data_IF_844736361113
#
_entry.id   IF_844736361113
#
_cell.length_a   1.000
_cell.length_b   1.000
_cell.length_c   1.000
_cell.angle_alpha   90.00
_cell.angle_beta   90.00
_cell.angle_gamma   90.00
#
_symmetry.space_group_name_H-M   'P 1'
#
loop_
_entity.id
_entity.type
_entity.pdbx_description
1 polymer ?
#
# COMPACT_ATOMS: atom_id res chain seq x y z
N UNK A 1 -17.21 21.31 -20.33
CA UNK A 1 -18.25 21.22 -21.74
C UNK A 1 -17.21 20.51 -22.68
N UNK A 2 -17.74 19.04 -22.67
CA UNK A 2 -17.20 18.68 -23.76
C UNK A 2 -17.31 18.79 -25.55
N UNK A 3 -16.01 19.37 -25.88
CA UNK A 3 -16.09 19.68 -26.92
C UNK A 3 -15.99 18.32 -28.27
N UNK A 4 -17.14 18.20 -28.46
CA UNK A 4 -17.14 17.15 -29.39
C UNK A 4 -17.75 17.58 -30.73
N UNK A 5 -17.07 17.22 -31.84
CA UNK A 5 -17.62 17.54 -33.70
C UNK A 5 -18.52 15.90 -33.79
N UNK A 6 -18.99 16.52 -34.74
CA UNK A 6 -20.14 15.24 -35.60
C UNK A 6 -19.86 15.15 -36.59
N UNK A 7 -19.28 14.12 -37.40
CA UNK A 7 -19.30 14.36 -38.71
C UNK A 7 -20.54 13.07 -39.18
N UNK A 8 -21.04 13.68 -40.75
CA UNK A 8 -21.99 13.13 -41.31
C UNK A 8 -21.25 11.72 -41.97
N UNK A 9 -21.77 10.40 -41.76
CA UNK A 9 -21.88 9.63 -42.80
C UNK A 9 -22.77 9.27 -43.06
N UNK A 10 -23.76 10.09 -43.62
CA UNK A 10 -25.19 9.58 -44.74
C UNK A 10 -25.53 8.33 -43.88
N UNK A 11 -26.65 8.08 -45.04
CA UNK A 11 -27.25 6.77 -44.42
C UNK A 11 -26.43 5.60 -44.91
N UNK A 12 -26.30 4.88 -43.63
CA UNK A 12 -25.88 3.38 -43.28
C UNK A 12 -26.49 2.06 -43.76
N UNK A 13 -26.52 1.41 -44.35
CA UNK A 13 -27.01 0.22 -44.12
C UNK A 13 -26.55 -0.73 -43.57
N UNK A 14 -27.19 -1.32 -42.23
CA UNK A 14 -27.00 -1.69 -41.48
C UNK A 14 -27.23 -3.30 -40.82
N UNK A 15 -26.66 -4.02 -40.93
CA UNK A 15 -26.74 -5.58 -40.40
C UNK A 15 -27.93 -5.70 -40.04
N UNK A 16 -29.51 -6.87 -40.66
CA UNK A 16 -30.50 -7.06 -39.46
C UNK A 16 -31.09 -5.51 -39.51
N UNK A 17 -31.26 -4.57 -39.75
CA UNK A 17 -31.85 -3.56 -40.29
C UNK A 17 -32.67 -3.28 -41.46
N UNK A 18 -33.50 -3.15 -42.02
CA UNK A 18 -34.10 -2.87 -43.43
C UNK A 18 -33.97 -1.86 -43.87
N UNK A 19 -33.83 -0.71 -43.33
CA UNK A 19 -34.04 0.82 -43.55
C UNK A 19 -32.64 1.38 -43.03
N UNK A 20 -32.55 2.04 -44.46
CA UNK A 20 -30.62 2.74 -43.98
C UNK A 20 -30.89 3.27 -42.74
N UNK A 21 -29.81 3.49 -41.82
CA UNK A 21 -29.82 4.72 -40.69
C UNK A 21 -29.04 5.79 -41.11
N UNK A 22 -29.40 7.15 -40.83
CA UNK A 22 -28.31 7.98 -41.15
C UNK A 22 -27.47 8.26 -39.66
N UNK A 23 -26.15 8.01 -40.08
CA UNK A 23 -25.17 7.49 -39.04
C UNK A 23 -24.32 9.28 -38.72
N UNK A 24 -24.04 9.39 -37.84
CA UNK A 24 -23.06 10.21 -37.43
C UNK A 24 -21.76 9.87 -36.82
N UNK A 25 -20.41 10.23 -36.91
CA UNK A 25 -18.87 10.12 -36.40
C UNK A 25 -19.07 10.55 -35.13
N UNK A 26 -18.81 10.55 -33.86
CA UNK A 26 -18.56 11.65 -32.92
C UNK A 26 -17.28 11.36 -32.78
N UNK A 27 -16.13 12.61 -33.03
CA UNK A 27 -14.86 12.76 -33.19
C UNK A 27 -14.69 13.75 -31.52
N UNK A 28 -14.05 13.16 -30.59
CA UNK A 28 -13.76 13.86 -29.71
C UNK A 28 -12.34 14.47 -29.89
N UNK A 29 -12.75 15.90 -29.93
CA UNK A 29 -11.24 16.49 -30.41
C UNK A 29 -10.06 16.09 -29.39
N UNK A 30 -9.52 16.06 -30.02
CA UNK A 30 -7.62 15.47 -28.75
C UNK A 30 -7.51 16.05 -28.25
N UNK A 31 -8.00 16.74 -27.09
CA UNK A 31 -7.19 17.92 -26.25
C UNK A 31 -5.95 17.08 -25.78
N UNK A 32 -4.96 17.14 -26.35
CA UNK A 32 -3.90 16.24 -26.00
C UNK A 32 -4.40 16.41 -24.16
N UNK A 33 -4.21 15.28 -23.79
CA UNK A 33 -4.01 14.39 -22.19
C UNK A 33 -2.90 14.64 -22.44
N UNK A 34 -2.73 15.83 -21.99
CA UNK A 34 -1.43 15.90 -21.23
C UNK A 34 -1.73 14.79 -19.89
N UNK A 35 -1.11 14.13 -19.93
CA UNK A 35 -1.01 12.77 -18.86
C UNK A 35 -0.79 14.00 -17.65
N UNK A 36 -1.54 14.39 -16.81
CA UNK A 36 -1.73 14.72 -15.83
C UNK A 36 -0.56 13.72 -15.09
N UNK A 37 0.52 13.96 -15.16
CA UNK A 37 1.17 13.50 -14.01
C UNK A 37 0.10 13.23 -12.54
N UNK A 38 -0.17 11.59 -12.32
CA UNK A 38 -1.53 11.84 -11.45
C UNK A 38 -0.80 12.53 -10.19
N UNK A 39 -1.85 13.85 -9.86
CA UNK A 39 -1.16 15.11 -8.95
C UNK A 39 -0.91 13.96 -8.04
N UNK A 40 0.14 13.57 -7.37
CA UNK A 40 0.87 12.79 -6.71
C UNK A 40 0.37 13.72 -5.34
N UNK A 41 -0.89 13.76 -4.56
CA UNK A 41 -1.36 14.54 -3.36
C UNK A 41 -0.19 14.40 -2.41
N UNK A 42 0.06 15.79 -1.73
CA UNK A 42 1.56 15.98 -1.23
C UNK A 42 0.80 15.19 -0.13
N UNK A 43 1.70 13.65 0.17
CA UNK A 43 1.71 13.18 1.47
C UNK A 43 1.56 13.93 2.94
N UNK A 44 1.09 14.19 3.80
CA UNK A 44 1.42 14.33 5.21
C UNK A 44 2.80 14.55 5.45
N UNK A 45 3.49 15.83 6.04
CA UNK A 45 4.93 15.92 6.50
C UNK A 45 5.07 14.69 7.07
N UNK A 46 4.01 14.13 7.70
CA UNK A 46 3.89 12.86 8.37
C UNK A 46 5.00 11.34 7.85
N UNK A 47 5.43 10.47 8.74
CA UNK A 47 5.84 9.50 8.75
C UNK A 47 5.15 8.14 8.22
N UNK A 48 5.21 7.83 7.04
CA UNK A 48 3.70 7.11 6.12
C UNK A 48 4.25 5.83 6.22
N UNK A 49 3.29 4.93 6.52
CA UNK A 49 3.33 3.49 6.27
C UNK A 49 2.15 2.93 6.03
N UNK A 50 2.73 1.17 4.89
CA UNK A 50 1.97 0.39 4.45
C UNK A 50 2.03 -0.85 5.24
N UNK A 51 1.50 -1.73 5.45
CA UNK A 51 1.35 -3.01 5.59
C UNK A 51 0.70 -3.82 4.75
N UNK A 52 1.94 -4.61 4.50
CA UNK A 52 1.22 -5.26 3.16
C UNK A 52 0.61 -6.67 3.68
N UNK A 53 -0.16 -7.14 2.59
CA UNK A 53 -0.83 -8.61 3.32
C UNK A 53 0.40 -9.78 3.49
N UNK A 54 0.49 -10.45 4.72
CA UNK A 54 1.39 -11.27 4.81
C UNK A 54 1.41 -12.54 4.20
N UNK A 55 2.67 -13.37 3.55
CA UNK A 55 2.40 -14.01 2.52
C UNK A 55 2.11 -15.04 3.83
N UNK A 56 1.14 -16.28 3.29
CA UNK A 56 0.88 -17.37 3.93
C UNK A 56 2.14 -18.78 3.10
N UNK A 57 2.97 -19.19 4.19
CA UNK A 57 3.79 -20.26 3.15
C UNK A 57 3.54 -21.35 3.81
N UNK A 58 2.44 -22.11 4.11
CA UNK A 58 1.77 -23.07 4.96
C UNK A 58 1.65 -23.97 3.61
N UNK A 59 0.52 -23.16 2.88
CA UNK A 59 -0.40 -23.86 1.59
C UNK A 59 -1.88 -23.97 1.82
N UNK A 60 -1.93 -23.70 3.25
CA UNK A 60 -3.28 -24.08 4.63
C UNK A 60 -3.63 -22.85 4.40
N UNK A 61 -5.60 -22.74 3.82
CA UNK A 61 -6.21 -21.67 3.41
C UNK A 61 -6.74 -21.08 4.76
N UNK A 62 -6.42 -22.30 5.72
CA UNK A 62 -6.94 -21.43 7.07
C UNK A 62 -5.90 -20.62 7.62
N UNK A 63 -4.25 -20.54 7.00
CA UNK A 63 -3.54 -19.72 7.59
C UNK A 63 -3.63 -18.29 6.86
N UNK A 64 -4.35 -18.49 5.78
CA UNK A 64 -4.60 -16.87 4.79
C UNK A 64 -5.34 -16.20 5.86
N UNK A 65 -6.65 -16.53 6.51
CA UNK A 65 -7.45 -15.91 7.27
C UNK A 65 -6.62 -15.32 8.47
N UNK A 66 -6.23 -16.00 9.25
CA UNK A 66 -5.26 -16.07 10.47
C UNK A 66 -3.93 -14.64 9.72
N UNK A 67 -3.41 -15.08 8.66
CA UNK A 67 -2.40 -13.80 8.41
C UNK A 67 -3.06 -12.89 7.74
N UNK A 68 -4.52 -12.47 7.06
CA UNK A 68 -4.91 -11.26 7.25
C UNK A 68 -5.51 -10.73 8.20
N UNK A 69 -6.43 -11.32 9.17
CA UNK A 69 -6.53 -10.94 10.64
C UNK A 69 -5.60 -9.86 11.23
N UNK A 70 -4.29 -11.01 11.15
CA UNK A 70 -3.05 -10.10 12.07
C UNK A 70 -2.67 -8.37 10.94
N UNK A 71 -2.43 -8.49 9.92
CA UNK A 71 -2.51 -7.58 9.15
C UNK A 71 -3.44 -6.25 9.34
N UNK A 72 -4.57 -6.73 9.49
CA UNK A 72 -5.39 -5.83 9.98
C UNK A 72 -5.15 -5.24 11.48
N UNK A 73 -5.12 -5.64 12.37
CA UNK A 73 -4.82 -5.90 14.03
C UNK A 73 -3.74 -4.92 13.93
N UNK A 74 -2.62 -5.22 13.01
CA UNK A 74 -1.17 -4.20 12.94
C UNK A 74 -1.78 -2.98 12.10
N UNK A 75 -2.43 -3.02 11.26
CA UNK A 75 -2.87 -1.77 10.97
C UNK A 75 -4.03 -0.79 11.43
N UNK A 76 -4.84 -1.27 12.93
CA UNK A 76 -5.41 -0.45 13.59
C UNK A 76 -5.04 0.15 14.81
N UNK A 77 -3.48 -0.87 15.05
CA UNK A 77 -3.47 -0.40 16.12
C UNK A 77 -2.20 0.47 16.03
N UNK A 78 -1.20 0.41 14.48
CA UNK A 78 -0.65 1.54 14.09
C UNK A 78 -1.77 2.94 14.13
N UNK A 79 -2.60 2.96 13.31
CA UNK A 79 -3.63 4.11 13.08
C UNK A 79 -3.65 5.02 14.17
N UNK A 80 -3.52 4.20 15.81
CA UNK A 80 -3.72 5.01 17.03
C UNK A 80 -2.29 5.94 17.37
N UNK A 81 -1.46 5.93 16.90
CA UNK A 81 -0.13 6.92 16.50
C UNK A 81 -0.40 8.23 15.68
N UNK A 82 -0.79 8.81 16.47
CA UNK A 82 -1.01 10.12 15.72
C UNK A 82 -0.04 11.07 14.78
N UNK A 83 1.07 10.47 14.64
CA UNK A 83 2.42 11.04 14.54
C UNK A 83 2.81 9.97 12.99
N UNK A 84 2.14 9.15 12.93
CA UNK A 84 2.29 8.15 12.00
C UNK A 84 0.94 8.27 10.89
N UNK A 85 1.49 8.20 9.67
CA UNK A 85 0.02 8.06 8.50
C UNK A 85 0.06 6.54 8.05
N UNK A 86 -1.10 5.92 8.33
CA UNK A 86 -1.06 4.61 7.87
C UNK A 86 -1.86 4.51 6.97
N UNK A 87 -1.47 3.68 5.65
CA UNK A 87 -2.32 3.04 4.53
C UNK A 87 -3.67 2.34 4.78
N UNK A 88 -4.71 2.63 4.41
CA UNK A 88 -6.05 1.69 4.53
C UNK A 88 -5.30 0.39 3.91
N UNK A 89 -5.82 -0.41 4.69
CA UNK A 89 -6.22 -1.89 4.48
C UNK A 89 -6.60 -2.08 3.33
N UNK A 90 -7.78 -1.80 2.39
CA UNK A 90 -8.40 -2.22 1.00
C UNK A 90 -7.15 -2.02 0.32
N UNK A 91 -6.78 -0.62 0.25
CA UNK A 91 -5.87 -0.28 -0.99
C UNK A 91 -3.71 -1.22 -0.32
N UNK A 92 -3.55 -1.73 0.83
CA UNK A 92 -2.36 -2.25 0.95
C UNK A 92 -2.65 -3.98 -0.06
N UNK A 93 -3.82 -4.19 0.61
CA UNK A 93 -4.62 -5.82 0.20
C UNK A 93 -4.96 -5.94 -1.19
N UNK A 94 -4.53 -4.46 -2.52
CA UNK A 94 -4.54 -4.74 -3.96
C UNK A 94 -2.97 -5.33 -4.14
N UNK A 95 -2.27 -6.02 -3.13
CA UNK A 95 -1.02 -6.58 -3.45
C UNK A 95 -0.79 -8.04 -2.90
N UNK A 96 -2.14 -8.16 -2.71
CA UNK A 96 -2.54 -9.35 -2.00
C UNK A 96 -1.96 -10.48 -3.21
N UNK A 97 -1.05 -11.69 -2.96
CA UNK A 97 -0.79 -12.44 -3.56
C UNK A 97 0.37 -12.40 -4.75
N UNK A 98 1.04 -11.28 -4.70
CA UNK A 98 1.65 -10.03 -5.66
C UNK A 98 3.18 -10.41 -5.26
N UNK A 99 4.17 -10.34 -5.87
CA UNK A 99 5.64 -10.84 -5.07
C UNK A 99 5.62 -9.19 -5.97
N UNK A 100 5.86 -8.46 -5.44
CA UNK A 100 5.79 -6.84 -5.25
C UNK A 100 7.11 -6.12 -4.17
N UNK A 101 8.08 -5.03 -5.03
CA UNK A 101 9.55 -5.02 -4.15
C UNK A 101 9.03 -3.63 -3.38
N UNK A 102 8.92 -3.85 -2.27
CA UNK A 102 8.89 -2.55 -1.36
C UNK A 102 9.00 -1.21 -1.68
N UNK A 103 10.02 -0.91 -2.71
CA UNK A 103 10.31 0.51 -3.43
C UNK A 103 8.81 0.77 -4.86
N UNK A 104 8.97 0.36 -5.21
CA UNK A 104 7.83 0.01 -5.71
C UNK A 104 6.14 0.02 -5.31
N UNK A 105 5.73 -0.38 -4.30
CA UNK A 105 5.13 -0.11 -3.55
C UNK A 105 4.68 1.22 -2.88
N UNK A 106 6.28 1.39 -2.24
CA UNK A 106 6.33 2.80 -1.80
C UNK A 106 6.04 4.48 -3.15
N UNK A 107 6.35 3.96 -4.14
CA UNK A 107 5.85 4.96 -5.18
C UNK A 107 4.37 4.97 -5.84
N UNK A 108 3.71 3.49 -5.53
CA UNK A 108 2.21 3.58 -6.02
C UNK A 108 1.51 4.06 -5.22
N UNK A 109 2.20 3.74 -4.05
CA UNK A 109 1.21 4.26 -2.56
C UNK A 109 1.90 5.54 -1.67
N UNK A 110 2.82 5.84 -2.13
CA UNK A 110 3.38 7.57 -1.98
C UNK A 110 3.58 7.28 -0.51
N UNK A 111 4.53 6.29 0.13
CA UNK A 111 4.83 5.79 1.66
C UNK A 111 6.57 5.78 1.10
N UNK A 112 6.57 6.16 2.77
CA UNK A 112 7.75 5.92 3.11
C UNK A 112 8.30 4.72 3.87
N UNK A 113 7.50 3.92 3.93
CA UNK A 113 8.05 2.60 4.87
C UNK A 113 7.28 1.83 4.37
N UNK A 114 7.14 0.51 4.57
CA UNK A 114 6.91 -0.67 4.02
C UNK A 114 6.82 -2.13 4.78
N UNK A 115 5.90 -2.34 6.02
CA UNK A 115 5.97 -3.37 6.39
C UNK A 115 5.56 -4.27 5.63
N UNK A 116 6.23 -5.87 5.52
CA UNK A 116 5.81 -7.15 4.91
C UNK A 116 6.20 -8.17 5.87
N UNK A 117 5.96 -9.39 5.80
CA UNK A 117 5.67 -10.56 6.59
C UNK A 117 4.99 -11.89 6.02
N UNK A 118 5.83 -12.52 6.68
CA UNK A 118 4.77 -14.21 5.81
C UNK A 118 4.96 -14.96 7.37
N UNK A 119 3.58 -15.85 7.24
CA UNK A 119 3.07 -17.37 8.14
C UNK A 119 3.34 -18.44 7.71
N UNK A 120 4.48 -18.77 8.45
CA UNK A 120 4.27 -20.86 8.08
C UNK A 120 3.80 -21.04 9.42
N UNK A 121 3.20 -22.29 9.17
CA UNK A 121 2.39 -23.51 9.94
C UNK A 121 3.17 -24.56 9.96
N UNK A 122 3.45 -25.39 10.98
CA UNK A 122 4.56 -26.36 10.78
C UNK A 122 3.92 -27.72 12.01
N UNK A 123 2.68 -28.43 11.71
CA UNK A 123 2.01 -29.46 12.79
C UNK A 123 1.39 -28.15 13.70
N UNK A 124 1.81 -28.50 14.86
CA UNK A 124 0.78 -27.36 16.38
C UNK A 124 1.72 -25.81 16.51
N UNK A 125 2.42 -25.46 15.20
CA UNK A 125 3.66 -24.39 15.88
C UNK A 125 3.57 -23.50 14.22
N UNK A 126 3.46 -22.02 14.63
CA UNK A 126 3.33 -21.22 13.86
C UNK A 126 4.70 -20.17 13.84
N UNK A 127 4.96 -20.41 12.74
CA UNK A 127 6.27 -18.80 12.73
C UNK A 127 5.83 -17.93 11.67
N UNK A 128 5.82 -16.84 12.41
CA UNK A 128 5.59 -15.45 11.87
C UNK A 128 6.77 -14.26 11.45
N UNK A 129 7.14 -14.19 10.47
CA UNK A 129 8.28 -13.12 9.91
C UNK A 129 7.45 -11.49 10.24
N UNK A 130 8.00 -10.88 10.27
CA UNK A 130 7.79 -9.50 10.53
C UNK A 130 9.55 -8.80 9.83
N UNK A 131 8.97 -7.63 8.99
CA UNK A 131 10.22 -6.62 8.71
C UNK A 131 9.99 -5.57 7.80
N UNK A 132 10.56 -4.00 8.16
CA UNK A 132 9.76 -2.75 8.13
C UNK A 132 10.88 -2.68 7.26
N UNK A 133 10.41 -1.35 6.24
CA UNK A 133 12.08 -1.73 5.07
C UNK A 133 11.58 -0.16 4.76
N UNK A 134 12.82 0.96 4.66
CA UNK A 134 12.48 2.03 3.99
C UNK A 134 12.27 1.87 2.11
N UNK A 135 11.00 2.38 2.24
CA UNK A 135 10.78 2.51 0.48
C UNK A 135 11.23 3.27 -0.46
N UNK A 136 12.48 3.83 -0.16
CA UNK A 136 13.25 4.69 -1.05
C UNK A 136 14.59 4.00 -0.83
N UNK A 137 15.34 3.43 -0.02
CA UNK A 137 16.70 2.93 -0.46
C UNK A 137 16.13 1.44 -0.10
N UNK A 138 15.53 0.69 -0.07
CA UNK A 138 15.09 -0.69 0.82
C UNK A 138 15.41 -1.16 1.25
N UNK A 139 16.62 -0.52 2.66
CA UNK A 139 16.98 -0.60 3.36
C UNK A 139 16.04 -1.43 4.33
N UNK A 140 16.49 -2.35 4.95
CA UNK A 140 15.76 -2.97 6.58
C UNK A 140 16.06 -2.01 7.51
N UNK A 141 15.05 -2.01 8.57
CA UNK A 141 14.99 -0.77 9.47
C UNK A 141 14.95 -1.52 10.82
N UNK A 142 13.74 -2.64 10.53
CA UNK A 142 13.61 -4.06 11.53
C UNK A 142 13.58 -5.27 11.03
N UNK A 143 13.75 -6.27 11.85
CA UNK A 143 12.81 -7.38 11.47
C UNK A 143 13.16 -8.47 12.50
N UNK A 144 11.82 -9.31 12.59
CA UNK A 144 11.84 -9.74 13.71
C UNK A 144 11.10 -11.39 13.87
N UNK A 145 11.71 -12.60 13.93
CA UNK A 145 10.79 -13.77 13.82
C UNK A 145 10.04 -13.55 15.16
N UNK A 146 8.90 -14.57 15.44
CA UNK A 146 7.81 -14.92 16.07
C UNK A 146 7.25 -16.70 16.01
N UNK A 147 7.61 -17.19 17.46
CA UNK A 147 7.15 -18.58 17.25
C UNK A 147 6.11 -18.51 18.30
N UNK A 148 4.80 -19.65 17.98
CA UNK A 148 4.16 -19.63 18.81
C UNK A 148 3.37 -21.17 18.42
N UNK A 149 2.53 -21.71 19.38
CA UNK A 149 1.25 -22.41 19.59
C UNK A 149 0.15 -22.28 18.85
N UNK A 150 -0.78 -23.08 18.16
CA UNK A 150 -2.38 -22.66 17.98
C UNK A 150 -2.75 -23.14 18.76
N UNK A 151 -2.51 -23.49 20.27
CA UNK A 151 -3.67 -23.48 21.49
C UNK A 151 -4.54 -22.37 21.65
N UNK A 152 -4.08 -21.12 21.42
CA UNK A 152 -4.19 -20.06 21.52
C UNK A 152 -3.80 -18.56 20.70
N UNK A 153 -4.41 -18.83 19.08
CA UNK A 153 -4.35 -18.00 18.04
C UNK A 153 -4.25 -16.97 18.06
N UNK A 154 -5.35 -16.20 19.32
CA UNK A 154 -5.45 -14.92 19.55
C UNK A 154 -4.06 -14.40 20.61
N UNK A 155 -3.91 -14.84 21.62
CA UNK A 155 -3.13 -14.13 21.77
C UNK A 155 -1.69 -14.21 21.30
N UNK A 156 -1.79 -15.21 20.47
CA UNK A 156 0.01 -15.43 19.67
C UNK A 156 -0.28 -13.99 19.02
N UNK A 157 -1.52 -13.25 18.36
CA UNK A 157 -1.95 -12.43 17.32
C UNK A 157 -2.04 -11.63 17.82
N UNK A 158 -2.21 -11.17 19.29
CA UNK A 158 -2.08 -9.89 20.15
C UNK A 158 -0.49 -10.18 20.56
N UNK A 159 0.53 -10.75 20.73
CA UNK A 159 1.36 -10.48 21.26
C UNK A 159 2.56 -10.37 19.91
N UNK A 160 1.98 -10.95 18.88
CA UNK A 160 2.60 -10.36 17.59
C UNK A 160 2.82 -8.71 17.24
N UNK A 161 1.06 -8.59 17.40
CA UNK A 161 0.63 -7.04 16.97
C UNK A 161 1.21 -5.97 17.95
N UNK A 162 1.66 -6.61 19.17
CA UNK A 162 1.96 -5.42 20.47
C UNK A 162 3.69 -5.48 20.35
N UNK A 163 4.16 -6.64 19.90
CA UNK A 163 5.44 -6.49 19.48
C UNK A 163 6.23 -5.68 18.57
N UNK A 164 5.25 -6.11 17.23
CA UNK A 164 5.63 -5.43 15.69
C UNK A 164 5.29 -3.79 15.88
N UNK A 165 4.45 -3.27 16.61
CA UNK A 165 3.63 -2.05 16.98
C UNK A 165 4.95 -1.26 17.25
N UNK A 166 5.38 -1.64 18.60
CA UNK A 166 6.52 -1.80 20.01
C UNK A 166 7.41 -1.24 19.00
N UNK A 167 7.64 -2.33 18.08
CA UNK A 167 9.37 -2.08 17.31
C UNK A 167 8.99 -0.70 16.52
N UNK A 168 7.83 -0.76 15.61
CA UNK A 168 7.73 0.57 14.45
C UNK A 168 8.13 1.59 14.49
N UNK A 169 7.19 2.14 15.88
CA UNK A 169 7.15 3.29 16.39
C UNK A 169 8.76 3.95 16.45
N UNK A 170 9.28 3.14 17.55
CA UNK A 170 11.11 4.04 17.59
C UNK A 170 11.75 3.71 16.32
N UNK A 171 11.72 2.89 15.76
CA UNK A 171 12.70 2.28 14.32
C UNK A 171 12.01 3.80 13.31
N UNK A 172 10.79 4.26 12.42
CA UNK A 172 10.59 5.01 12.00
C UNK A 172 11.04 6.21 12.60
N UNK A 173 10.36 6.49 13.77
CA UNK A 173 10.82 8.16 14.78
C UNK A 173 12.92 8.09 14.42
N UNK A 174 13.56 6.75 14.45
CA UNK A 174 14.88 6.91 14.36
C UNK A 174 15.72 7.33 12.95
N UNK A 175 14.90 6.49 11.72
CA UNK A 175 14.78 6.93 10.84
C UNK A 175 14.47 8.19 10.28
N UNK A 176 13.28 8.88 10.29
CA UNK A 176 13.19 10.37 10.14
C UNK A 176 13.95 10.89 10.70
N UNK A 177 14.90 10.60 12.17
CA UNK A 177 16.06 11.90 12.71
C UNK A 177 16.85 11.87 11.90
N UNK A 178 17.41 10.48 11.50
CA UNK A 178 18.47 10.09 10.78
C UNK A 178 18.38 10.78 9.09
N UNK A 179 17.13 10.28 8.76
CA UNK A 179 16.93 11.26 7.65
C UNK A 179 16.98 13.03 7.47
N UNK A 180 15.96 13.71 8.87
CA UNK A 180 16.25 14.59 9.07
C UNK A 180 17.91 15.20 9.07
N UNK A 181 18.58 14.72 9.61
CA UNK A 181 20.11 14.92 9.77
C UNK A 181 21.17 15.02 8.17
N UNK A 182 20.28 14.22 7.20
CA UNK A 182 21.09 14.68 5.99
C UNK A 182 20.28 15.27 5.21
N UNK A 183 19.25 16.29 5.46
CA UNK A 183 18.62 17.15 4.56
C UNK A 183 20.06 18.29 4.63
N UNK A 184 20.10 19.05 3.55
CA UNK A 184 21.01 20.43 3.85
C UNK A 184 20.59 21.26 4.82
N UNK A 185 20.88 22.18 5.03
CA UNK A 185 20.51 23.08 5.98
C UNK A 185 19.49 24.20 5.24
N UNK A 186 19.54 24.65 4.21
CA UNK A 186 19.39 25.69 3.15
C UNK A 186 17.57 25.46 3.39
N UNK A 187 17.17 24.18 3.50
CA UNK A 187 16.10 23.37 3.03
C UNK A 187 15.69 23.31 4.17
N UNK A 188 15.97 23.59 5.51
CA UNK A 188 15.22 23.68 6.85
C UNK A 188 14.18 24.76 6.82
N UNK A 189 12.94 24.45 6.74
CA UNK A 189 11.64 25.21 6.89
C UNK A 189 11.71 25.77 8.89
N UNK A 190 11.54 26.22 9.32
CA UNK A 190 11.61 27.00 10.79
C UNK A 190 10.86 25.58 11.54
N UNK A 191 9.58 25.13 10.51
CA UNK A 191 8.53 24.52 11.38
C UNK A 191 9.42 22.78 11.38
N UNK A 192 10.41 22.73 10.95
CA UNK A 192 11.19 20.96 11.63
C UNK A 192 12.11 21.92 12.46
N UNK A 193 11.96 22.24 13.76
CA UNK A 193 12.60 22.54 14.52
C UNK A 193 11.75 22.23 16.15
N UNK A 194 10.52 21.86 15.66
CA UNK A 194 9.44 22.11 16.94
C UNK A 194 8.37 20.80 17.13
#
# INVERSE_FOLDING_TARGET
KLDVSFEDMGNQQLKNIARPVHAYRARFVDVPISRTSASILPLPDKPSIAVLPFTNMSGDPEQEYFADGMVDDIITALSHFKALFVIARNSSFTYKGRAVDAKQVGRELGVRYVLEGSVRKAADRVRITGQLIDAATGAHLWAERFDGGLGDIFDLQDRVTESVVGAIAPAVEKAEIERAKRKPTESLDAYALY
#
